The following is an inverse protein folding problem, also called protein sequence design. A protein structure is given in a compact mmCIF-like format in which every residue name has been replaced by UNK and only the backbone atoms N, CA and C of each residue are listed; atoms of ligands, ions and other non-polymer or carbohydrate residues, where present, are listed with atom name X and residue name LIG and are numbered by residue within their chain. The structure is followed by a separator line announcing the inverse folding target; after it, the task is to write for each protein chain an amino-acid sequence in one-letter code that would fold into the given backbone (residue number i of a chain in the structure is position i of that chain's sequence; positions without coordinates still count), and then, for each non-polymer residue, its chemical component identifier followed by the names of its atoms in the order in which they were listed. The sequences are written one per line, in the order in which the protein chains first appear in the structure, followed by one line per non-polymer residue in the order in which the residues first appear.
data_IF_305398668717
#
_entry.id   IF_305398668717
#
_cell.length_a   1.000
_cell.length_b   1.000
_cell.length_c   1.000
_cell.angle_alpha   90.00
_cell.angle_beta   90.00
_cell.angle_gamma   90.00
#
_symmetry.space_group_name_H-M   'P 1'
#
loop_
_entity.id
_entity.type
_entity.pdbx_description
1 polymer ?
#
# COMPACT_ATOMS: atom_id res chain seq x y z
N UNK A 1 5.29 24.60 -14.41
CA UNK A 1 5.99 23.73 -14.17
C UNK A 1 5.19 22.23 -14.75
N UNK A 2 5.59 21.72 -15.23
CA UNK A 2 5.32 20.12 -15.85
C UNK A 2 4.52 19.32 -14.90
N UNK A 3 3.28 19.40 -14.95
CA UNK A 3 2.76 18.58 -13.57
C UNK A 3 3.00 16.84 -14.36
N UNK A 4 3.33 16.17 -13.27
CA UNK A 4 4.35 14.92 -12.62
C UNK A 4 3.79 13.86 -12.17
N UNK A 5 3.43 12.28 -12.21
CA UNK A 5 3.01 11.68 -11.16
C UNK A 5 4.24 11.08 -10.29
N UNK A 6 3.76 11.37 -8.70
CA UNK A 6 4.56 11.25 -7.71
C UNK A 6 4.34 10.11 -7.05
N UNK A 7 4.83 9.31 -6.44
CA UNK A 7 4.32 8.34 -5.56
C UNK A 7 4.74 8.67 -4.13
N UNK A 8 2.85 8.81 -3.77
CA UNK A 8 3.01 9.04 -2.41
C UNK A 8 3.57 8.05 -1.58
N UNK A 9 3.45 6.52 -1.81
CA UNK A 9 3.89 5.43 -1.60
C UNK A 9 3.94 4.04 -2.77
N UNK A 10 4.84 3.37 -2.55
CA UNK A 10 5.18 2.51 -3.00
C UNK A 10 6.15 1.55 -2.84
N UNK A 11 5.84 -0.06 -3.12
CA UNK A 11 6.77 -1.25 -2.41
C UNK A 11 7.10 -1.88 -3.66
N UNK A 12 8.01 -2.83 -3.48
CA UNK A 12 8.36 -4.15 -4.75
C UNK A 12 7.22 -4.77 -3.93
N UNK A 13 6.98 -5.68 -4.84
CA UNK A 13 6.69 -7.18 -4.63
C UNK A 13 7.78 -8.46 -4.84
N UNK A 14 6.86 -9.74 -4.00
CA UNK A 14 7.34 -10.89 -3.54
C UNK A 14 6.18 -11.67 -3.36
N UNK A 15 6.56 -13.13 -3.10
CA UNK A 15 5.99 -13.98 -2.95
C UNK A 15 5.76 -14.32 -1.72
N UNK A 16 4.08 -14.64 -1.53
CA UNK A 16 3.84 -14.16 0.18
C UNK A 16 3.35 -15.72 0.36
N UNK A 17 3.81 -16.73 0.13
CA UNK A 17 3.41 -18.16 -0.13
C UNK A 17 2.80 -18.49 1.62
N UNK A 18 3.77 -18.40 2.35
CA UNK A 18 3.71 -18.69 3.80
C UNK A 18 2.64 -17.26 4.54
N UNK A 19 2.66 -16.31 4.31
CA UNK A 19 2.20 -14.71 4.61
C UNK A 19 0.59 -14.41 4.14
N UNK A 20 0.46 -15.21 2.97
CA UNK A 20 -0.37 -14.75 2.27
C UNK A 20 -2.02 -14.70 2.69
N UNK A 21 -2.99 -13.51 2.31
CA UNK A 21 -4.27 -13.54 2.86
C UNK A 21 -5.34 -14.66 1.66
N UNK A 22 -6.34 -14.80 2.33
CA UNK A 22 -7.32 -15.17 1.73
C UNK A 22 -8.37 -14.20 1.88
N UNK A 23 -8.88 -13.48 0.32
CA UNK A 23 -8.70 -12.50 0.10
C UNK A 23 -10.45 -12.56 -0.09
N UNK A 24 -11.09 -13.56 0.62
CA UNK A 24 -12.65 -13.82 0.28
C UNK A 24 -13.20 -13.32 0.88
N UNK A 25 -14.13 -11.71 0.31
CA UNK A 25 -15.36 -11.01 1.09
C UNK A 25 -14.71 -10.02 2.31
N UNK A 26 -13.22 -9.49 1.65
CA UNK A 26 -12.88 -8.41 2.46
C UNK A 26 -12.36 -7.53 2.44
N UNK A 27 -12.56 -6.49 3.08
CA UNK A 27 -12.05 -5.12 2.58
C UNK A 27 -10.39 -5.15 3.13
N UNK A 28 -9.37 -4.53 2.51
CA UNK A 28 -8.42 -3.99 3.00
C UNK A 28 -7.64 -2.66 2.83
N UNK A 29 -7.59 -1.49 3.79
CA UNK A 29 -7.31 -0.50 3.79
C UNK A 29 -5.85 -0.13 4.06
N UNK A 30 -5.30 0.67 3.55
CA UNK A 30 -4.08 1.13 3.67
C UNK A 30 -3.93 2.78 3.77
N UNK A 31 -3.15 2.62 4.85
CA UNK A 31 -3.03 4.11 5.42
C UNK A 31 -1.84 4.70 5.17
N UNK A 32 -1.48 5.62 4.44
CA UNK A 32 0.15 6.03 3.87
C UNK A 32 0.17 7.52 4.27
N UNK A 33 1.29 7.95 4.87
CA UNK A 33 1.73 9.04 5.16
C UNK A 33 1.83 10.03 3.62
N UNK A 34 1.30 11.22 3.51
CA UNK A 34 1.93 11.72 1.98
C UNK A 34 3.00 12.71 1.88
N UNK A 35 4.23 12.82 2.14
CA UNK A 35 5.50 13.49 1.63
C UNK A 35 4.81 14.83 0.92
N UNK A 36 4.20 14.39 -0.48
CA UNK A 36 3.90 15.50 -1.61
C UNK A 36 2.78 15.59 -1.41
N UNK A 37 2.03 16.93 -2.35
CA UNK A 37 0.70 17.35 -2.57
C UNK A 37 0.49 16.61 -4.23
N UNK A 38 -1.24 16.82 -4.74
CA UNK A 38 -1.28 16.20 -5.41
C UNK A 38 -2.71 16.62 -5.35
N UNK A 39 -3.17 16.80 -7.00
CA UNK A 39 -4.89 17.32 -7.52
C UNK A 39 -5.64 16.00 -7.60
N UNK A 40 -4.99 15.07 -8.20
CA UNK A 40 -5.29 13.73 -8.60
C UNK A 40 -4.80 12.36 -8.23
N UNK A 41 -5.48 11.41 -7.90
CA UNK A 41 -4.98 10.16 -7.40
C UNK A 41 -4.98 9.23 -8.13
N UNK A 42 -4.17 8.22 -8.20
CA UNK A 42 -3.98 7.03 -9.21
C UNK A 42 -3.57 5.90 -8.34
N UNK A 43 -4.00 4.55 -8.26
CA UNK A 43 -3.74 2.97 -7.63
C UNK A 43 -3.33 2.00 -8.44
N UNK A 44 -2.05 1.54 -8.49
CA UNK A 44 -1.60 0.26 -9.05
C UNK A 44 -1.34 -0.56 -7.94
N UNK A 45 -2.28 -1.67 -8.43
CA UNK A 45 -2.15 -3.19 -7.61
C UNK A 45 -1.37 -4.33 -8.64
N UNK A 46 -0.89 -5.28 -8.34
CA UNK A 46 -0.27 -6.07 -8.52
C UNK A 46 -0.63 -7.71 -8.16
N UNK A 47 -0.70 -8.46 -9.00
CA UNK A 47 -0.89 -9.76 -8.51
C UNK A 47 0.37 -10.55 -8.98
N UNK A 48 1.52 -10.04 -9.30
CA UNK A 48 2.32 -10.70 -10.40
C UNK A 48 3.10 -12.06 -9.51
N UNK A 49 3.09 -11.93 -8.32
CA UNK A 49 3.82 -13.31 -7.77
C UNK A 49 2.97 -14.31 -7.16
N UNK A 50 1.36 -14.05 -7.58
CA UNK A 50 0.03 -15.18 -7.55
C UNK A 50 0.23 -15.92 -8.86
N UNK A 51 -0.09 -17.30 -9.06
CA UNK A 51 -0.14 -17.70 -9.77
C UNK A 51 -2.14 -18.33 -9.70
N UNK A 52 -2.95 -17.58 -9.10
CA UNK A 52 -4.51 -17.80 -8.89
C UNK A 52 -4.65 -16.23 -9.49
N UNK A 53 -6.02 -16.26 -10.00
CA UNK A 53 -7.15 -14.96 -9.95
C UNK A 53 -7.21 -14.08 -8.84
N UNK A 54 -7.41 -13.10 -8.79
CA UNK A 54 -8.19 -12.17 -7.84
C UNK A 54 -9.01 -10.84 -8.09
N UNK A 55 -10.03 -11.35 -7.54
CA UNK A 55 -11.35 -9.98 -7.82
C UNK A 55 -11.12 -9.06 -6.93
N UNK A 56 -11.30 -7.87 -7.58
CA UNK A 56 -11.34 -6.67 -6.61
C UNK A 56 -12.28 -6.35 -7.57
N UNK A 57 -13.88 -5.92 -6.13
CA UNK A 57 -15.09 -5.33 -6.59
C UNK A 57 -15.07 -3.79 -6.53
N UNK A 58 -14.71 -3.44 -5.68
CA UNK A 58 -14.51 -2.27 -5.56
C UNK A 58 -13.48 -1.15 -4.78
N UNK A 59 -13.22 0.20 -5.50
CA UNK A 59 -11.65 0.94 -4.84
C UNK A 59 -12.29 2.49 -4.48
N UNK A 60 -11.55 2.64 -3.18
CA UNK A 60 -12.15 3.95 -2.84
C UNK A 60 -11.08 4.54 -2.30
N UNK A 61 -10.24 5.95 -2.45
CA UNK A 61 -9.41 6.54 -1.66
C UNK A 61 -9.87 8.10 -1.05
N UNK A 62 -9.59 7.97 0.07
CA UNK A 62 -9.65 9.15 0.91
C UNK A 62 -8.45 10.13 1.31
N UNK A 63 -8.76 11.70 1.72
CA UNK A 63 -8.23 12.05 2.95
C UNK A 63 -8.16 11.35 4.40
N UNK A 64 -7.53 11.11 5.22
CA UNK A 64 -7.90 10.65 6.66
C UNK A 64 -6.81 11.06 7.71
N UNK A 65 -7.11 10.90 8.50
CA UNK A 65 -6.24 10.95 9.96
C UNK A 65 -5.53 9.97 9.90
N UNK A 66 -4.29 10.00 10.88
CA UNK A 66 -3.55 8.54 10.75
C UNK A 66 -3.69 7.09 11.43
N UNK A 67 -5.07 6.90 11.93
CA UNK A 67 -5.77 6.20 12.49
C UNK A 67 -6.52 5.29 11.20
N UNK A 68 -6.31 6.08 9.91
CA UNK A 68 -7.09 5.65 8.71
C UNK A 68 -8.35 6.26 8.24
N UNK A 69 -9.07 7.00 9.49
CA UNK A 69 -10.33 6.94 9.82
C UNK A 69 -10.45 8.68 8.98
N UNK A 70 -11.80 8.13 7.78
CA UNK A 70 -11.95 9.09 6.41
C UNK A 70 -12.35 10.54 7.48
N UNK A 71 -11.85 11.25 6.51
CA UNK A 71 -12.08 12.77 6.67
C UNK A 71 -12.30 13.69 4.97
N UNK A 72 -13.71 13.78 5.65
CA UNK A 72 -14.34 14.39 4.22
C UNK A 72 -14.91 13.49 3.32
N UNK A 73 -15.60 13.44 1.99
CA UNK A 73 -15.81 12.43 1.13
C UNK A 73 -14.47 11.52 0.15
N UNK A 74 -15.38 10.14 -0.07
CA UNK A 74 -13.95 9.47 -0.38
C UNK A 74 -14.41 9.53 -1.99
N UNK A 75 -13.39 9.11 -2.74
CA UNK A 75 -13.52 9.29 -4.22
C UNK A 75 -13.29 7.45 -4.63
N UNK A 76 -14.27 7.07 -5.27
CA UNK A 76 -14.00 6.20 -6.27
C UNK A 76 -13.02 5.53 -7.13
N UNK A 77 -12.08 4.92 -7.42
CA UNK A 77 -11.27 4.75 -8.29
C UNK A 77 -11.64 3.58 -9.44
N UNK A 78 -11.59 3.72 -10.47
CA UNK A 78 -12.28 2.94 -11.77
C UNK A 78 -10.40 2.57 -12.20
N UNK A 79 -11.18 1.17 -13.27
CA UNK A 79 -9.72 0.18 -13.91
C UNK A 79 -10.64 0.73 -15.33
N UNK A 80 -9.96 1.33 -15.98
CA UNK A 80 -10.45 1.32 -17.73
C UNK A 80 -12.37 2.12 -17.73
N UNK A 81 -12.59 2.37 -16.92
CA UNK A 81 -14.22 3.00 -16.49
C UNK A 81 -14.75 2.41 -15.76
N UNK A 82 -14.51 1.11 -15.04
CA UNK A 82 -15.65 0.16 -13.85
C UNK A 82 -14.41 0.37 -12.99
N UNK A 83 -15.29 0.01 -11.82
CA UNK A 83 -15.23 0.06 -10.44
C UNK A 83 -14.48 -0.94 -9.69
N UNK A 84 -14.62 -2.17 -10.29
CA UNK A 84 -13.77 -3.36 -10.21
C UNK A 84 -13.13 -3.86 -10.90
N UNK A 85 -11.77 -4.64 -11.24
CA UNK A 85 -10.71 -5.44 -11.66
C UNK A 85 -10.46 -6.63 -11.16
N UNK A 86 -10.39 -7.74 -12.31
CA UNK A 86 -9.88 -9.00 -11.90
C UNK A 86 -8.51 -8.98 -12.82
N UNK A 87 -7.17 -9.32 -11.66
CA UNK A 87 -5.92 -9.62 -11.79
C UNK A 87 -6.01 -10.84 -12.36
N UNK A 88 -4.84 -11.46 -13.16
CA UNK A 88 -4.98 -12.69 -13.41
C UNK A 88 -3.76 -12.85 -12.89
N UNK A 89 -3.04 -13.80 -12.78
CA UNK A 89 -1.56 -14.56 -12.57
C UNK A 89 -0.37 -13.92 -13.46
N UNK A 90 0.67 -13.40 -12.67
CA UNK A 90 1.57 -12.28 -12.74
C UNK A 90 0.86 -10.99 -13.46
N UNK A 91 -0.21 -10.69 -13.47
CA UNK A 91 -0.50 -9.62 -13.60
C UNK A 91 -0.85 -8.03 -12.62
N UNK A 92 -0.31 -6.92 -13.32
CA UNK A 92 -0.74 -5.67 -12.73
C UNK A 92 -1.27 -5.24 -13.29
N UNK A 93 -1.91 -3.88 -12.92
CA UNK A 93 -2.88 -2.65 -13.33
C UNK A 93 -2.72 -1.57 -12.17
N UNK A 94 -3.34 -0.72 -13.21
CA UNK A 94 -3.07 1.03 -12.59
C UNK A 94 -4.81 1.44 -12.92
N UNK A 95 -4.94 1.49 -11.77
CA UNK A 95 -6.62 2.58 -11.87
C UNK A 95 -6.13 3.93 -12.88
N UNK A 96 -7.45 4.08 -13.34
CA UNK A 96 -7.82 5.48 -13.82
C UNK A 96 -7.63 6.47 -12.93
N UNK A 97 -6.83 7.92 -13.32
CA UNK A 97 -6.84 9.35 -12.49
C UNK A 97 -8.15 9.12 -11.77
N UNK A 98 -8.08 9.90 -10.79
CA UNK A 98 -9.37 10.13 -9.99
C UNK A 98 -9.08 11.67 -9.25
N UNK A 99 -9.54 12.76 -9.29
CA UNK A 99 -10.03 13.79 -8.83
C UNK A 99 -9.99 13.52 -7.18
N UNK A 100 -8.70 14.38 -6.61
CA UNK A 100 -8.84 13.91 -4.94
C UNK A 100 -7.23 15.21 -4.50
N UNK A 101 -7.99 16.30 -4.33
CA UNK A 101 -6.73 17.15 -3.51
C UNK A 101 -6.56 16.79 -2.68
N UNK A 102 -4.81 16.44 -2.43
CA UNK A 102 -3.83 16.06 -0.64
C UNK A 102 -2.93 16.60 -0.59
N UNK A 103 -2.81 17.38 0.25
CA UNK A 103 -1.59 18.50 1.04
C UNK A 103 -0.74 17.26 1.32
N UNK A 104 0.74 18.31 1.25
CA UNK A 104 1.71 17.69 1.72
C UNK A 104 1.72 17.60 3.00
N UNK A 105 2.03 16.48 4.00
CA UNK A 105 2.03 16.27 5.18
C UNK A 105 0.40 15.06 5.68
N UNK A 106 -0.66 15.21 4.98
CA UNK A 106 -1.60 14.69 4.74
C UNK A 106 -1.66 13.15 4.78
N UNK A 107 -2.59 12.32 5.95
CA UNK A 107 -2.73 11.17 5.04
C UNK A 107 -4.30 10.46 4.40
N UNK A 108 -3.19 9.61 3.52
CA UNK A 108 -4.24 9.18 2.50
C UNK A 108 -4.66 7.58 2.80
N UNK A 109 -5.45 7.31 2.86
CA UNK A 109 -6.32 5.97 3.00
C UNK A 109 -6.87 5.22 1.58
N UNK A 110 -6.25 4.22 1.26
CA UNK A 110 -7.05 3.11 -0.15
C UNK A 110 -7.36 2.13 0.54
N UNK A 111 -8.54 2.26 -0.06
CA UNK A 111 -9.59 0.91 0.53
C UNK A 111 -9.87 -0.19 -0.93
N UNK A 112 -9.15 -1.36 -1.04
CA UNK A 112 -9.62 -2.24 -1.56
C UNK A 112 -10.95 -3.21 -1.52
N UNK A 113 -12.08 -3.88 -1.96
CA UNK A 113 -12.23 -4.87 -1.76
C UNK A 113 -12.14 -5.82 -2.56
N UNK A 114 -12.12 -7.11 -1.73
CA UNK A 114 -11.70 -8.36 -2.40
C UNK A 114 -12.59 -9.11 -2.65
N UNK A 115 -13.12 -9.31 -3.73
CA UNK A 115 -14.80 -10.47 -3.39
C UNK A 115 -14.00 -11.57 -3.43
N UNK A 116 -12.71 -12.18 -4.28
CA UNK A 116 -12.46 -13.42 -4.12
C UNK A 116 -10.50 -13.71 -4.66
N UNK A 117 -9.79 -14.37 -4.15
CA UNK A 117 -8.71 -14.89 -4.41
C UNK A 117 -7.62 -15.16 -3.27
N UNK A 118 -6.75 -15.43 -3.54
CA UNK A 118 -5.40 -15.88 -2.54
C UNK A 118 -4.90 -14.72 -2.41
N UNK A 119 -4.16 -14.14 -2.01
CA UNK A 119 -3.35 -13.09 -2.10
C UNK A 119 -2.63 -13.39 -1.50
N UNK A 120 -0.88 -13.66 -2.74
CA UNK A 120 0.00 -14.37 -2.91
C UNK A 120 1.17 -13.03 -2.99
N UNK A 121 0.80 -12.17 -3.66
CA UNK A 121 1.70 -11.01 -4.35
C UNK A 121 1.68 -9.72 -3.54
N UNK A 122 2.76 -9.73 -3.15
CA UNK A 122 2.75 -8.24 -1.89
C UNK A 122 4.17 -8.41 -1.07
N UNK A 123 4.02 -7.29 0.28
CA UNK A 123 5.26 -7.53 0.66
C UNK A 123 4.94 -7.19 2.05
N UNK A 124 6.01 -7.45 3.38
CA UNK A 124 5.66 -6.84 4.42
C UNK A 124 6.80 -5.29 4.77
N UNK A 125 6.28 -4.12 4.93
CA UNK A 125 6.51 -3.29 5.29
C UNK A 125 6.32 -2.26 7.27
N UNK A 126 6.76 -1.63 7.60
CA UNK A 126 6.59 -0.85 8.59
C UNK A 126 6.53 0.07 8.57
N UNK A 127 6.30 0.82 7.30
CA UNK A 127 5.97 2.55 7.45
C UNK A 127 4.56 3.01 6.64
N UNK A 128 3.84 1.93 6.99
CA UNK A 128 2.17 1.76 6.65
C UNK A 128 1.12 1.16 7.58
N UNK A 129 -0.07 1.52 7.97
CA UNK A 129 -0.95 0.56 8.30
C UNK A 129 -1.72 0.48 7.51
N UNK A 130 -2.11 -1.21 8.05
CA UNK A 130 -3.05 -2.28 6.92
C UNK A 130 -4.36 -2.49 8.08
N UNK A 131 -5.52 -1.90 7.55
CA UNK A 131 -6.72 -2.33 8.36
C UNK A 131 -7.58 -3.49 7.62
N UNK A 132 -8.01 -4.35 7.77
CA UNK A 132 -9.08 -5.60 7.49
C UNK A 132 -10.06 -6.27 8.20
N UNK A 133 -11.24 -6.11 7.25
CA UNK A 133 -12.18 -6.13 7.98
C UNK A 133 -13.09 -7.20 6.89
N UNK A 134 -13.91 -7.85 7.34
CA UNK A 134 -14.95 -8.85 6.44
C UNK A 134 -16.35 -7.99 5.68
N UNK A 135 -16.56 -7.97 4.59
CA UNK A 135 -17.42 -7.53 3.64
C UNK A 135 -16.97 -6.45 2.76
N UNK A 136 -17.78 -5.38 1.93
CA UNK A 136 -17.31 -4.19 1.72
C UNK A 136 -17.28 -2.91 2.69
N UNK A 137 -16.40 -2.64 2.85
CA UNK A 137 -16.29 -1.10 3.85
C UNK A 137 -15.29 -0.12 3.15
N UNK A 138 -15.35 -0.30 1.63
CA UNK A 138 -14.15 0.57 1.30
C UNK A 138 -14.52 1.69 0.61
N UNK A 139 -15.77 2.64 1.18
CA UNK A 139 -16.19 3.61 1.23
C UNK A 139 -16.74 4.07 2.82
N UNK A 140 -16.59 3.25 3.56
CA UNK A 140 -17.10 3.92 4.90
C UNK A 140 -15.88 4.91 5.90
N UNK A 141 -16.53 5.83 6.66
CA UNK A 141 -15.63 6.15 7.47
C UNK A 141 -14.55 5.55 7.82
N UNK A 142 -14.54 4.59 9.12
CA UNK A 142 -13.72 3.80 9.34
C UNK A 142 -13.90 2.51 9.28
N UNK A 143 -12.78 1.39 9.42
CA UNK A 143 -12.78 -0.08 9.68
C UNK A 143 -12.91 0.06 10.80
N UNK A 144 -13.35 -1.12 11.41
CA UNK A 144 -12.60 -1.39 12.69
C UNK A 144 -11.61 -2.30 12.12
N UNK A 145 -10.86 -2.13 12.55
CA UNK A 145 -9.44 -3.36 12.75
C UNK A 145 -9.76 -4.43 13.44
N UNK A 146 -10.20 -5.66 12.63
CA UNK A 146 -10.16 -7.26 13.05
C UNK A 146 -8.44 -7.41 13.24
N UNK A 147 -8.21 -7.06 14.54
CA UNK A 147 -6.90 -7.56 14.65
C UNK A 147 -6.31 -9.15 14.24
N UNK A 148 -5.22 -9.31 13.93
CA UNK A 148 -4.66 -10.49 14.03
C UNK A 148 -5.10 -11.67 14.90
N UNK A 149 -6.57 -12.55 14.54
CA UNK A 149 -6.63 -13.57 15.23
C UNK A 149 -5.26 -13.93 16.71
N UNK A 150 -5.70 -13.61 18.18
CA UNK A 150 -4.68 -14.20 18.94
C UNK A 150 -3.58 -15.36 18.69
N UNK A 151 -4.62 -16.65 18.15
CA UNK A 151 -4.23 -17.92 18.02
C UNK A 151 -3.53 -18.22 16.66
N UNK A 152 -2.72 -17.28 15.88
CA UNK A 152 -2.49 -17.13 14.35
C UNK A 152 -0.69 -18.22 14.81
N UNK A 153 -0.46 -19.08 14.24
CA UNK A 153 0.95 -19.43 14.25
C UNK A 153 1.85 -18.49 14.40
N UNK A 154 1.71 -17.66 13.80
CA UNK A 154 2.27 -16.37 13.27
C UNK A 154 2.65 -15.74 14.39
N UNK A 155 1.94 -14.67 15.68
CA UNK A 155 1.47 -14.80 16.53
C UNK A 155 2.59 -15.79 17.64
N UNK A 156 2.31 -17.04 17.58
CA UNK A 156 3.25 -17.85 18.60
C UNK A 156 4.60 -17.57 18.18
N UNK A 157 5.04 -17.68 16.69
CA UNK A 157 6.46 -17.42 16.20
C UNK A 157 6.91 -15.96 16.34
N UNK A 158 6.10 -15.04 16.22
CA UNK A 158 6.79 -13.78 16.88
C UNK A 158 6.98 -14.05 18.32
N UNK A 159 6.39 -14.72 19.11
CA UNK A 159 6.21 -14.86 20.67
C UNK A 159 7.56 -15.85 21.25
N UNK A 160 7.73 -16.93 20.71
CA UNK A 160 8.67 -18.00 20.81
C UNK A 160 9.88 -17.72 20.24
N UNK A 161 10.25 -17.04 19.11
CA UNK A 161 11.34 -16.57 18.05
C UNK A 161 11.72 -15.02 18.37
N UNK A 162 11.24 -14.33 19.07
CA UNK A 162 11.58 -12.79 18.88
C UNK A 162 11.64 -12.57 17.51
N UNK A 163 11.10 -12.84 16.23
CA UNK A 163 10.73 -11.99 15.32
C UNK A 163 9.81 -11.61 15.15
N UNK A 164 10.20 -10.36 15.25
CA UNK A 164 9.11 -8.93 14.62
C UNK A 164 8.65 -9.20 13.48
N UNK A 165 7.77 -9.61 12.91
CA UNK A 165 7.12 -9.83 11.50
C UNK A 165 6.22 -8.85 11.68
N UNK A 166 7.02 -7.93 10.54
CA UNK A 166 6.19 -6.65 9.45
C UNK A 166 4.78 -7.17 9.05
N UNK A 167 3.53 -6.24 9.44
CA UNK A 167 2.64 -6.99 8.67
C UNK A 167 2.45 -7.03 7.47
N UNK A 168 2.04 -7.96 6.41
CA UNK A 168 2.02 -8.18 4.98
C UNK A 168 1.04 -7.49 4.67
N UNK A 169 1.38 -6.48 3.53
CA UNK A 169 0.78 -6.08 2.63
C UNK A 169 0.20 -6.33 1.23
N UNK A 170 -0.52 -7.01 0.98
CA UNK A 170 -1.31 -7.69 -0.41
C UNK A 170 -1.31 -6.62 -1.49
N UNK A 171 -1.02 -7.17 -2.69
CA UNK A 171 -1.84 -6.43 -4.07
C UNK A 171 -1.33 -5.01 -3.92
N UNK A 172 -1.37 -4.03 -2.55
CA UNK A 172 -0.73 -2.22 -3.29
C UNK A 172 0.42 -2.76 -4.00
N UNK A 173 0.43 -1.79 -4.80
CA UNK A 173 1.95 -1.36 -6.03
C UNK A 173 2.64 -0.27 -5.30
N UNK A 174 1.81 0.72 -5.58
CA UNK A 174 2.04 1.97 -5.10
C UNK A 174 0.75 3.01 -5.10
N UNK A 175 0.91 4.20 -4.48
CA UNK A 175 -0.35 5.08 -4.95
C UNK A 175 0.61 6.49 -4.87
N UNK A 176 0.02 6.81 -5.98
CA UNK A 176 0.71 7.94 -6.84
C UNK A 176 -0.31 9.48 -7.00
N UNK A 177 0.14 10.53 -7.00
CA UNK A 177 -0.38 11.44 -6.99
C UNK A 177 0.65 12.31 -8.28
N UNK A 178 -0.95 13.48 -8.75
CA UNK A 178 -0.17 14.29 -9.84
C UNK A 178 0.02 15.31 -9.51
N UNK A 179 1.46 15.94 -9.62
CA UNK A 179 2.12 16.79 -8.75
C UNK A 179 2.59 17.83 -9.52
N UNK A 180 1.83 19.24 -9.53
CA UNK A 180 2.28 20.31 -10.32
C UNK A 180 3.58 21.29 -9.67
N UNK A 181 3.93 20.82 -8.47
CA UNK A 181 4.89 21.52 -7.57
C UNK A 181 6.56 21.03 -7.95
N UNK A 182 6.44 20.33 -8.82
CA UNK A 182 7.91 20.06 -8.88
C UNK A 182 8.50 18.59 -8.18
N UNK A 183 7.80 18.29 -6.84
CA UNK A 183 8.23 17.51 -6.31
C UNK A 183 8.76 15.80 -7.15
N UNK A 184 9.93 15.11 -6.50
CA UNK A 184 10.20 13.92 -6.97
C UNK A 184 10.44 13.27 -5.82
N UNK A 185 10.57 11.74 -6.33
CA UNK A 185 10.58 10.41 -5.45
C UNK A 185 12.29 10.15 -5.16
N UNK A 186 12.39 9.90 -3.85
CA UNK A 186 13.74 9.43 -3.41
C UNK A 186 13.74 7.24 -3.19
N UNK A 187 14.03 6.66 -4.41
CA UNK A 187 13.56 5.26 -4.13
C UNK A 187 15.17 4.54 -3.14
N UNK A 188 14.57 3.78 -2.42
CA UNK A 188 15.56 3.42 -1.33
C UNK A 188 15.24 1.83 -2.00
N UNK A 189 15.97 1.12 -2.42
CA UNK A 189 16.31 -0.15 -2.70
C UNK A 189 17.03 -0.77 -2.26
N UNK A 190 17.09 -2.15 -1.77
CA UNK A 190 17.88 -3.28 -0.84
C UNK A 190 17.22 -4.39 -0.35
N UNK A 191 17.64 -4.50 0.48
CA UNK A 191 17.27 -5.96 1.26
C UNK A 191 16.66 -6.07 2.71
N UNK A 192 16.87 -7.06 3.50
CA UNK A 192 15.84 -7.14 4.29
C UNK A 192 16.28 -5.79 5.55
N UNK A 193 17.25 -5.51 5.53
CA UNK A 193 18.17 -4.34 6.59
C UNK A 193 17.08 -2.80 5.96
N UNK A 194 16.86 -2.79 4.69
CA UNK A 194 16.38 -1.54 4.80
C UNK A 194 14.67 -1.73 4.12
N UNK A 195 14.21 -3.25 3.95
CA UNK A 195 12.86 -3.18 4.04
C UNK A 195 12.01 -3.23 5.75
N UNK A 196 12.62 -3.36 6.58
CA UNK A 196 12.64 -3.14 7.78
C UNK A 196 12.50 -1.91 8.45
N UNK A 197 12.28 -0.71 7.67
CA UNK A 197 12.39 0.74 8.41
C UNK A 197 13.08 1.17 9.47
N UNK A 198 13.84 0.57 9.75
CA UNK A 198 14.92 1.08 11.25
C UNK A 198 15.86 2.06 10.80
N UNK A 199 16.63 2.38 9.55
CA UNK A 199 17.05 3.73 9.22
C UNK A 199 16.04 4.33 7.95
N UNK A 200 15.54 3.21 7.22
CA UNK A 200 14.30 3.90 6.50
C UNK A 200 14.00 5.05 6.33
N UNK A 201 12.82 4.65 7.60
CA UNK A 201 11.51 5.42 8.39
C UNK A 201 12.52 7.00 9.00
N UNK A 202 13.52 6.72 10.12
CA UNK A 202 14.11 8.02 10.28
C UNK A 202 14.74 8.99 9.28
N UNK A 203 15.42 8.33 8.27
CA UNK A 203 15.64 8.70 6.79
C UNK A 203 14.74 9.53 5.99
N UNK A 204 12.91 9.05 5.79
CA UNK A 204 12.58 9.37 5.46
C UNK A 204 11.37 10.86 5.99
N UNK A 205 11.36 10.43 7.36
CA UNK A 205 10.98 11.48 8.18
C UNK A 205 12.02 13.07 8.35
N UNK A 206 13.21 12.72 8.16
CA UNK A 206 14.19 13.66 7.80
C UNK A 206 14.13 14.46 6.81
N UNK A 207 13.82 13.83 5.38
CA UNK A 207 13.69 14.36 4.20
C UNK A 207 12.10 15.25 4.29
N UNK A 208 11.27 14.67 4.83
CA UNK A 208 10.05 15.07 4.99
C UNK A 208 10.13 16.50 5.99
N UNK A 209 10.95 16.86 6.86
CA UNK A 209 11.18 17.61 7.70
C UNK A 209 12.13 18.92 6.62
N UNK A 210 13.26 17.97 6.23
CA UNK A 210 13.97 19.09 6.05
C UNK A 210 13.88 19.86 4.27
N UNK A 211 13.01 18.98 3.24
CA UNK A 211 12.33 19.30 2.38
C UNK A 211 10.98 18.86 2.34
N UNK A 212 9.77 20.01 3.06
CA UNK A 212 8.60 19.76 2.99
C UNK A 212 7.62 20.01 1.21
N UNK A 213 7.11 18.94 1.35
CA UNK A 213 6.72 19.10 -0.41
C UNK A 213 7.28 18.57 -1.60
N UNK A 214 8.61 18.58 -1.46
CA UNK A 214 9.42 17.88 -2.17
C UNK A 214 10.08 16.73 -2.58
N UNK A 215 10.32 15.78 -1.58
CA UNK A 215 10.61 14.39 -2.00
C UNK A 215 9.77 13.73 -0.86
N UNK A 216 9.03 12.51 -2.01
CA UNK A 216 8.65 11.35 -1.69
C UNK A 216 9.68 9.78 -1.18
N UNK A 217 9.97 9.57 -0.45
CA UNK A 217 11.28 8.61 0.10
C UNK A 217 10.15 7.59 -0.09
N UNK A 218 10.61 6.54 -1.51
CA UNK A 218 9.32 5.36 -1.00
C UNK A 218 10.43 4.11 -1.24
N UNK A 219 10.12 2.86 -0.33
CA UNK A 219 10.38 1.64 -0.14
C UNK A 219 10.34 0.55 -0.82
N UNK A 220 11.69 0.10 -1.87
CA UNK A 220 11.06 -0.47 -2.99
C UNK A 220 12.38 -1.88 -2.57
N UNK A 221 12.72 -2.47 -1.10
CA UNK A 221 13.17 -3.30 -0.98
C UNK A 221 12.58 -4.53 -0.89
N UNK A 222 13.45 -5.66 -1.08
CA UNK A 222 13.02 -6.91 -0.51
C UNK A 222 13.52 -7.89 0.28
N UNK A 223 13.27 -8.39 1.64
CA UNK A 223 13.79 -9.21 1.95
C UNK A 223 14.55 -10.73 1.35
N UNK A 224 15.84 -10.91 1.71
CA UNK A 224 16.78 -11.90 0.80
C UNK A 224 17.31 -11.04 -0.19
N UNK A 225 17.14 -9.88 -0.40
CA UNK A 225 17.53 -9.82 -1.91
C UNK A 225 18.76 -9.28 -2.11
N UNK A 226 19.40 -9.68 -3.38
CA UNK A 226 21.02 -9.34 -3.56
C UNK A 226 21.24 -8.96 -4.57
N UNK A 227 22.38 -8.04 -4.76
CA UNK A 227 23.13 -7.55 -6.30
C UNK A 227 23.10 -8.01 -7.11
N UNK A 228 23.31 -9.54 -6.85
CA UNK A 228 24.45 -10.53 -8.08
C UNK A 228 23.90 -11.88 -7.96
N UNK A 229 22.44 -12.23 -7.42
CA UNK A 229 22.14 -13.65 -7.53
C UNK A 229 20.31 -12.80 -7.43
N UNK A 230 20.13 -13.82 -8.02
CA UNK A 230 18.60 -13.82 -8.03
C UNK A 230 18.13 -14.64 -6.38
N UNK A 231 16.73 -14.50 -6.26
CA UNK A 231 16.27 -14.71 -4.37
C UNK A 231 15.08 -16.02 -5.12
#
# INVERSE_FOLDING_TARGET
MEQKWVQAWGMSHAGMSLLGYRGNDRTFRLTVHSAVSGGQIRLSLSNRFSKERVRVGSVYAAVCDETGRRIGESTPLFFAGKAGVELTAGQSVRSDAAALPVAAGEYLSVSIYVEKGKLLSGNALDDVRLSVCRGDHTSDMAILHQSRRKDSILHLAEKVLGMYLSQPVPLFEAVELLNGEGASNIVCFGDTITQQGRWFNPFAQRVREQFPGRYAVVNRSITGNRLLRDC
#
